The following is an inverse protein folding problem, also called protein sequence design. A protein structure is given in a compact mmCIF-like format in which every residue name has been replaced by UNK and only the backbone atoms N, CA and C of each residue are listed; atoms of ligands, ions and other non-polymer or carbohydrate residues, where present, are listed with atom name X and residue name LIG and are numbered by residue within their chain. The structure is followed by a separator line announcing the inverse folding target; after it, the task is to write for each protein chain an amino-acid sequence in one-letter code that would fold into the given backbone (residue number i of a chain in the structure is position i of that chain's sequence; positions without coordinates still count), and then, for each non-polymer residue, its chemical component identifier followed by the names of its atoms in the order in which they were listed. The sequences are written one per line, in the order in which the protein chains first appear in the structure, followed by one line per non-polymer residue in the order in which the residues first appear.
data_IF_718947741499
#
_entry.id   IF_718947741499
#
_cell.length_a   1.000
_cell.length_b   1.000
_cell.length_c   1.000
_cell.angle_alpha   90.00
_cell.angle_beta   90.00
_cell.angle_gamma   90.00
#
_symmetry.space_group_name_H-M   'P 1'
#
loop_
_entity.id
_entity.type
_entity.pdbx_description
1 polymer ?
#
# COMPACT_ATOMS: atom_id res chain seq x y z
N UNK A 1 11.06 -18.67 -2.20
CA UNK A 1 12.09 -19.79 -2.36
C UNK A 1 12.42 -19.72 -0.57
N UNK A 2 12.84 -18.03 -0.54
CA UNK A 2 13.21 -17.87 1.25
C UNK A 2 12.61 -18.46 2.24
N UNK A 3 11.21 -18.42 2.15
CA UNK A 3 10.46 -18.63 3.18
C UNK A 3 10.44 -19.66 3.58
N UNK A 4 10.65 -20.82 2.20
CA UNK A 4 10.49 -22.43 2.67
C UNK A 4 11.82 -23.32 3.32
N UNK A 5 13.14 -21.97 3.54
CA UNK A 5 13.92 -22.55 4.34
C UNK A 5 13.61 -22.77 6.10
N UNK A 6 12.78 -21.98 6.38
CA UNK A 6 12.24 -21.92 7.73
C UNK A 6 10.84 -22.54 8.19
N UNK A 7 10.28 -23.12 9.58
CA UNK A 7 9.67 -23.59 9.88
C UNK A 7 8.66 -22.46 10.34
N UNK A 8 6.91 -22.69 9.89
CA UNK A 8 5.55 -21.59 9.99
C UNK A 8 6.18 -21.00 11.25
N UNK A 9 6.61 -21.54 12.46
CA UNK A 9 6.39 -21.23 13.78
C UNK A 9 7.66 -20.08 13.92
N UNK A 10 9.25 -19.97 13.30
CA UNK A 10 10.00 -19.38 13.38
C UNK A 10 9.74 -18.25 12.34
N UNK A 11 8.64 -18.16 11.67
CA UNK A 11 8.47 -17.43 10.56
C UNK A 11 7.11 -15.89 11.17
N UNK A 12 6.74 -16.79 11.78
CA UNK A 12 5.63 -16.10 12.42
C UNK A 12 6.54 -15.34 13.81
N UNK A 13 7.47 -15.97 14.21
CA UNK A 13 8.42 -15.33 15.52
C UNK A 13 8.77 -13.89 14.60
N UNK A 14 9.64 -14.43 13.91
CA UNK A 14 10.11 -13.12 12.97
C UNK A 14 9.43 -12.18 12.36
N UNK A 15 8.34 -12.65 11.86
CA UNK A 15 7.07 -11.20 11.46
C UNK A 15 6.86 -10.21 12.43
N UNK A 16 6.41 -11.15 13.82
CA UNK A 16 6.06 -10.58 15.07
C UNK A 16 6.74 -9.32 15.72
N UNK A 17 8.72 -9.64 15.29
CA UNK A 17 9.37 -8.95 15.47
C UNK A 17 9.74 -7.89 14.53
N UNK A 18 9.60 -8.09 13.50
CA UNK A 18 9.97 -7.43 12.44
C UNK A 18 8.59 -6.02 12.21
N UNK A 19 7.44 -6.76 12.37
CA UNK A 19 6.17 -5.40 12.89
C UNK A 19 7.05 -4.73 13.93
N UNK A 20 6.97 -5.54 14.94
CA UNK A 20 7.05 -4.57 16.64
C UNK A 20 8.33 -3.21 16.22
N UNK A 21 9.82 -4.01 15.58
CA UNK A 21 10.67 -3.13 15.36
C UNK A 21 11.02 -2.41 14.16
N UNK A 22 10.06 -2.40 12.87
CA UNK A 22 10.59 -1.63 11.83
C UNK A 22 9.19 -1.36 11.33
N UNK A 23 7.91 -1.82 11.49
CA UNK A 23 6.79 -1.34 10.73
C UNK A 23 6.24 -0.53 11.90
N UNK A 24 5.85 -0.86 12.83
CA UNK A 24 5.20 -0.03 14.06
C UNK A 24 5.67 1.65 14.34
N UNK A 25 6.93 1.35 14.42
CA UNK A 25 8.03 2.80 14.47
C UNK A 25 7.87 3.31 13.51
N UNK A 26 7.39 3.10 12.49
CA UNK A 26 7.66 4.00 10.67
C UNK A 26 6.36 4.12 10.36
N UNK A 27 5.02 3.76 10.99
CA UNK A 27 4.26 4.17 10.46
C UNK A 27 3.96 5.83 10.45
N UNK A 28 3.65 6.46 9.34
CA UNK A 28 3.60 8.04 10.11
C UNK A 28 2.11 8.14 10.30
N UNK A 29 2.36 9.24 10.81
CA UNK A 29 0.86 9.75 11.21
C UNK A 29 -0.18 10.06 10.05
N UNK A 30 0.22 11.20 9.41
CA UNK A 30 -0.14 11.42 8.25
C UNK A 30 -0.82 10.76 7.68
N UNK A 31 -0.11 9.35 7.40
CA UNK A 31 -0.59 7.99 6.70
C UNK A 31 -1.68 7.75 7.68
N UNK A 32 -1.81 7.07 8.06
CA UNK A 32 -3.06 7.14 9.28
C UNK A 32 -4.20 8.13 9.37
N UNK A 33 -3.78 9.55 9.14
CA UNK A 33 -4.90 10.16 9.19
C UNK A 33 -5.67 10.49 7.67
N UNK A 34 -4.33 9.76 6.50
CA UNK A 34 -5.11 9.79 5.32
C UNK A 34 -6.40 8.97 5.65
N UNK A 35 -5.68 7.53 6.00
CA UNK A 35 -6.48 6.25 5.77
C UNK A 35 -7.95 6.78 6.67
N UNK A 36 -8.32 7.45 7.76
CA UNK A 36 -8.96 7.98 8.50
C UNK A 36 -9.88 8.78 7.73
N UNK A 37 -9.73 9.79 6.93
CA UNK A 37 -10.25 10.13 6.13
C UNK A 37 -10.95 9.80 5.20
N UNK A 38 -10.57 8.92 4.39
CA UNK A 38 -10.87 7.90 3.40
C UNK A 38 -12.55 6.87 4.22
N UNK A 39 -11.58 6.51 5.54
CA UNK A 39 -13.08 5.57 6.34
C UNK A 39 -14.18 6.43 6.72
N UNK A 40 -13.84 7.63 7.27
CA UNK A 40 -15.06 8.90 7.77
C UNK A 40 -15.76 9.29 6.51
N UNK A 41 -15.32 9.44 4.97
CA UNK A 41 -16.20 9.32 4.01
C UNK A 41 -16.69 7.98 3.35
N UNK A 42 -16.93 7.05 4.06
CA UNK A 42 -17.42 5.92 3.94
C UNK A 42 -16.63 5.31 2.78
N UNK A 43 -15.69 5.54 2.69
CA UNK A 43 -14.81 5.04 1.81
C UNK A 43 -14.04 3.71 1.98
N UNK A 44 -13.83 2.50 1.25
CA UNK A 44 -13.77 1.49 1.64
C UNK A 44 -11.80 1.21 1.50
N UNK A 45 -10.95 0.82 2.35
CA UNK A 45 -9.39 1.31 2.33
C UNK A 45 -8.99 -0.64 2.16
N UNK A 46 -8.25 -0.53 0.96
CA UNK A 46 -7.52 -2.07 0.71
C UNK A 46 -6.14 -1.57 0.21
N UNK A 47 -5.40 -2.33 1.00
CA UNK A 47 -3.93 -2.75 0.24
C UNK A 47 -3.42 -3.39 -0.63
N UNK A 48 -3.18 -2.71 -1.48
CA UNK A 48 -2.32 -3.41 -2.72
C UNK A 48 -0.84 -3.31 -2.56
N UNK A 49 -0.35 -4.67 -2.86
CA UNK A 49 1.40 -4.93 -2.35
C UNK A 49 1.90 -6.04 -3.01
N UNK A 50 2.58 -6.24 -4.12
CA UNK A 50 3.47 -7.01 -4.09
C UNK A 50 4.03 -7.63 -2.95
N UNK A 51 4.30 -7.41 -1.63
CA UNK A 51 4.66 -7.88 -0.81
C UNK A 51 3.68 -9.35 0.01
N UNK A 52 4.19 -10.58 -0.20
CA UNK A 52 3.70 -11.79 0.59
C UNK A 52 2.47 -11.67 1.53
N UNK A 53 1.50 -11.80 1.75
CA UNK A 53 -0.06 -11.76 2.54
C UNK A 53 0.57 -12.09 4.02
N UNK A 54 1.28 -13.49 4.10
CA UNK A 54 1.91 -13.38 4.98
C UNK A 54 2.50 -12.49 6.34
N UNK A 55 3.57 -11.53 5.62
CA UNK A 55 3.91 -10.51 6.25
C UNK A 55 3.20 -8.85 6.27
N UNK A 56 1.78 -9.13 5.53
CA UNK A 56 1.91 -7.69 4.90
C UNK A 56 0.38 -7.93 6.15
N UNK A 57 -0.36 -9.10 6.41
CA UNK A 57 -2.08 -9.12 6.75
C UNK A 57 -1.76 -8.65 8.06
N UNK A 58 -1.27 -8.69 8.87
CA UNK A 58 -1.04 -7.97 10.36
C UNK A 58 -1.02 -6.67 10.28
N UNK A 59 -0.19 -6.28 9.13
CA UNK A 59 0.18 -4.61 9.13
C UNK A 59 -1.35 -4.03 8.21
N UNK A 60 -2.30 -4.62 7.41
CA UNK A 60 -3.54 -4.40 7.27
C UNK A 60 -4.33 -4.43 8.23
N UNK A 61 -4.44 -4.92 9.42
CA UNK A 61 -5.51 -5.10 10.46
C UNK A 61 -4.46 -4.19 11.49
N UNK A 62 -3.51 -3.70 11.58
CA UNK A 62 -3.03 -2.55 12.50
C UNK A 62 -3.72 -1.27 12.09
N UNK A 63 -3.46 -1.40 10.24
CA UNK A 63 -4.44 0.29 9.55
C UNK A 63 -5.47 0.12 9.71
N UNK A 64 -6.18 -1.27 9.91
CA UNK A 64 -7.84 -1.15 9.93
C UNK A 64 -8.33 -1.13 8.26
N UNK A 65 -7.46 -1.56 7.66
CA UNK A 65 -8.11 -1.94 6.06
C UNK A 65 -9.25 -3.06 5.97
N UNK A 66 -10.14 -2.18 4.91
CA UNK A 66 -11.12 -3.50 4.80
C UNK A 66 -10.81 -4.54 3.74
N UNK A 67 -9.74 -4.30 3.30
CA UNK A 67 -9.09 -5.45 1.88
C UNK A 67 -7.43 -5.37 2.18
N UNK A 68 -7.13 -6.71 0.96
CA UNK A 68 -5.63 -6.93 1.11
C UNK A 68 -5.41 -7.56 -0.20
N UNK A 69 -4.97 -7.03 -1.30
CA UNK A 69 -4.18 -7.79 -2.42
C UNK A 69 -2.91 -7.52 -2.11
N UNK A 70 -2.63 -9.18 -1.88
CA UNK A 70 -1.19 -9.30 -1.89
C UNK A 70 -0.54 -10.30 -2.79
N UNK A 71 0.64 -10.81 -2.33
CA UNK A 71 1.06 -11.58 -2.98
C UNK A 71 1.11 -12.92 -2.74
N UNK A 72 0.55 -14.39 -3.16
CA UNK A 72 0.18 -15.44 -2.88
C UNK A 72 1.14 -16.85 -3.05
N UNK A 73 2.37 -16.72 -1.73
CA UNK A 73 3.16 -18.00 -1.91
C UNK A 73 1.89 -19.40 -1.73
N UNK A 74 2.90 -20.27 -2.18
CA UNK A 74 1.96 -21.65 -2.13
C UNK A 74 2.53 -22.09 -0.79
N UNK A 75 1.42 -22.86 -0.30
CA UNK A 75 1.57 -23.71 1.16
C UNK A 75 1.61 -24.76 0.86
N UNK A 76 2.10 -25.72 1.92
CA UNK A 76 1.50 -27.50 1.37
C UNK A 76 0.25 -27.94 2.31
N UNK A 77 0.43 -29.10 2.82
CA UNK A 77 -0.75 -29.47 3.40
C UNK A 77 -0.88 -29.11 4.69
N UNK A 78 0.58 -29.13 5.80
CA UNK A 78 1.12 -28.54 7.00
C UNK A 78 0.98 -27.36 6.97
N UNK A 79 0.59 -26.30 6.02
CA UNK A 79 0.95 -24.96 5.97
C UNK A 79 2.69 -24.15 6.09
N UNK A 80 3.36 -25.16 5.36
CA UNK A 80 4.70 -24.97 5.60
C UNK A 80 4.45 -23.96 4.36
N UNK A 81 5.71 -23.05 3.65
CA UNK A 81 6.07 -22.52 2.37
C UNK A 81 6.56 -23.12 1.49
N UNK A 82 5.73 -23.92 0.65
CA UNK A 82 7.05 -24.89 -0.76
C UNK A 82 7.89 -24.20 -1.14
N UNK A 83 7.47 -22.19 -1.61
CA UNK A 83 8.72 -21.66 -2.41
C UNK A 83 8.45 -21.30 -4.00
N UNK A 84 6.98 -21.95 -3.88
CA UNK A 84 6.29 -21.87 -5.12
C UNK A 84 4.62 -20.23 -4.59
N UNK A 85 4.47 -20.08 -5.61
CA UNK A 85 3.55 -18.87 -6.46
C UNK A 85 2.27 -18.99 -6.65
N UNK A 86 1.03 -18.78 -5.99
CA UNK A 86 -0.17 -19.04 -6.38
C UNK A 86 -0.81 -17.90 -6.69
N UNK A 87 -0.54 -16.70 -6.46
CA UNK A 87 -0.47 -15.60 -7.22
C UNK A 87 0.81 -14.21 -7.13
N UNK A 88 0.73 -13.62 -7.80
CA UNK A 88 1.92 -12.42 -8.14
C UNK A 88 1.42 -11.10 -8.34
N UNK A 89 1.51 -10.33 -7.52
CA UNK A 89 0.92 -8.71 -7.52
C UNK A 89 2.21 -7.87 -7.57
N UNK A 90 3.33 -8.29 -8.73
CA UNK A 90 4.53 -7.16 -9.26
C UNK A 90 3.60 -6.55 -10.36
N UNK A 91 3.96 -4.91 -10.39
CA UNK A 91 3.53 -4.21 -11.49
C UNK A 91 2.16 -4.48 -12.54
N UNK A 92 2.36 -5.28 -13.56
CA UNK A 92 0.38 -5.47 -14.17
C UNK A 92 0.34 -6.40 -13.47
N UNK A 93 0.73 -7.24 -12.88
CA UNK A 93 -0.01 -8.00 -11.74
C UNK A 93 -1.49 -7.65 -10.25
N UNK A 94 -0.53 -6.37 -10.26
CA UNK A 94 -1.46 -5.74 -9.59
C UNK A 94 -2.80 -4.83 -10.19
N UNK A 95 -2.48 -4.73 -11.44
CA UNK A 95 -3.82 -4.64 -12.20
C UNK A 95 -4.57 -5.88 -12.25
N UNK A 96 -4.22 -6.81 -12.52
CA UNK A 96 -5.13 -8.17 -12.66
C UNK A 96 -5.84 -8.30 -11.86
N UNK A 97 -5.25 -8.39 -10.51
CA UNK A 97 -5.58 -8.32 -8.84
C UNK A 97 -6.70 -7.37 -8.35
N UNK A 98 -6.66 -6.35 -8.71
CA UNK A 98 -7.51 -4.93 -8.58
C UNK A 98 -8.65 -5.70 -9.50
N UNK A 99 -8.61 -5.79 -11.01
CA UNK A 99 -9.66 -6.44 -11.93
C UNK A 99 -10.68 -7.57 -11.25
N UNK A 100 -10.06 -8.16 -10.72
CA UNK A 100 -10.41 -9.60 -10.24
C UNK A 100 -11.19 -9.25 -8.77
N UNK A 101 -10.51 -8.50 -7.74
CA UNK A 101 -11.02 -8.18 -6.37
C UNK A 101 -12.06 -7.56 -6.79
N UNK A 102 -12.72 -6.34 -7.66
CA UNK A 102 -13.44 -5.52 -8.08
C UNK A 102 -14.74 -6.42 -8.88
N UNK A 103 -14.47 -7.03 -9.65
CA UNK A 103 -15.02 -8.15 -10.18
C UNK A 103 -16.93 -7.83 -9.72
N UNK A 104 -16.51 -8.95 -8.34
CA UNK A 104 -17.70 -9.72 -7.44
C UNK A 104 -18.20 -7.81 -6.72
N UNK A 105 -17.73 -6.49 -6.86
CA UNK A 105 -17.80 -5.59 -5.75
C UNK A 105 -18.27 -4.26 -6.45
N UNK A 106 -19.40 -4.54 -7.48
CA UNK A 106 -19.54 -3.39 -8.77
C UNK A 106 -18.55 -3.52 -9.79
N UNK A 107 -17.58 -4.30 -10.21
CA UNK A 107 -16.58 -4.37 -11.06
C UNK A 107 -15.84 -2.97 -11.55
N UNK A 108 -15.64 -2.93 -12.71
CA UNK A 108 -14.63 -1.48 -13.41
C UNK A 108 -15.21 -0.03 -12.86
N UNK A 109 -16.48 -0.12 -12.94
CA UNK A 109 -17.25 1.27 -12.60
C UNK A 109 -16.99 1.76 -10.84
N UNK A 110 -16.70 1.09 -10.46
CA UNK A 110 -16.31 0.66 -8.37
C UNK A 110 -15.07 1.95 -9.01
N UNK A 111 -14.24 1.95 -9.82
CA UNK A 111 -12.62 2.64 -10.08
C UNK A 111 -13.50 4.40 -10.23
N UNK A 112 -14.22 4.59 -10.76
CA UNK A 112 -14.66 6.34 -11.03
C UNK A 112 -14.76 6.92 -9.58
N UNK A 113 -14.88 6.57 -8.67
CA UNK A 113 -14.99 7.12 -7.54
C UNK A 113 -13.57 6.47 -6.49
N UNK A 114 -12.88 5.86 -7.13
CA UNK A 114 -11.33 5.13 -6.61
C UNK A 114 -10.13 5.96 -6.29
N UNK A 115 -9.40 6.32 -5.28
CA UNK A 115 -8.37 6.51 -5.34
C UNK A 115 -7.37 5.72 -5.00
N UNK A 116 -6.09 5.84 -5.79
CA UNK A 116 -5.03 4.80 -5.39
C UNK A 116 -3.50 5.65 -5.54
N UNK A 117 -3.27 5.34 -4.12
CA UNK A 117 -1.87 5.63 -3.85
C UNK A 117 -0.73 5.21 -3.62
N UNK A 118 0.82 5.27 -5.06
CA UNK A 118 1.92 4.85 -4.79
C UNK A 118 2.79 5.96 -4.11
N UNK A 119 4.26 5.43 -4.15
CA UNK A 119 5.13 6.17 -4.43
C UNK A 119 5.87 5.80 -5.08
N UNK A 120 5.79 4.47 -5.38
CA UNK A 120 7.14 3.91 -6.70
C UNK A 120 6.51 3.70 -7.75
N UNK A 121 7.21 3.78 -9.17
CA UNK A 121 7.25 3.25 -10.56
C UNK A 121 6.58 2.47 -11.23
N UNK A 122 7.11 1.43 -10.26
CA UNK A 122 6.68 -0.16 -9.94
C UNK A 122 5.20 -0.10 -10.20
N UNK A 123 4.29 0.78 -9.59
CA UNK A 123 2.97 0.90 -9.64
C UNK A 123 2.11 1.83 -10.88
N UNK A 124 3.40 2.72 -11.90
CA UNK A 124 2.67 2.79 -13.04
C UNK A 124 1.87 2.58 -13.67
N UNK A 125 1.47 0.85 -14.15
CA UNK A 125 0.54 0.20 -14.26
C UNK A 125 -0.79 0.22 -13.92
N UNK A 126 -0.99 0.05 -12.59
CA UNK A 126 -1.98 0.61 -11.74
C UNK A 126 -2.39 1.62 -11.73
N UNK A 127 -1.70 2.86 -11.52
CA UNK A 127 -1.91 3.99 -11.36
C UNK A 127 -2.52 4.70 -12.50
N UNK A 128 -1.77 4.29 -13.77
CA UNK A 128 -2.61 4.46 -14.86
C UNK A 128 -3.89 3.60 -15.17
N UNK A 129 -4.34 2.44 -15.02
CA UNK A 129 -5.48 1.65 -15.14
C UNK A 129 -6.56 2.61 -14.09
N UNK A 130 -6.30 2.66 -13.08
CA UNK A 130 -7.24 3.76 -12.11
C UNK A 130 -7.74 5.16 -13.37
N UNK A 131 -6.70 5.72 -13.19
CA UNK A 131 -6.78 6.70 -14.00
C UNK A 131 -7.60 6.66 -15.07
N UNK A 132 -7.48 6.15 -16.09
CA UNK A 132 -8.05 5.33 -17.58
C UNK A 132 -9.39 5.29 -17.03
N UNK A 133 -9.98 4.76 -16.01
CA UNK A 133 -10.96 4.37 -15.42
C UNK A 133 -11.46 5.45 -14.82
N UNK A 134 -11.17 6.61 -14.75
CA UNK A 134 -11.91 7.87 -13.96
C UNK A 134 -11.26 8.05 -12.69
N UNK A 135 -10.50 7.51 -12.03
CA UNK A 135 -10.43 7.34 -10.59
C UNK A 135 -9.35 8.34 -10.37
N UNK A 136 -8.97 8.50 -9.57
CA UNK A 136 -8.09 9.47 -9.03
C UNK A 136 -5.96 8.21 -9.12
N UNK A 137 -5.26 8.82 -9.36
CA UNK A 137 -4.27 8.21 -9.44
C UNK A 137 -3.25 9.60 -8.26
N UNK A 138 -2.71 9.07 -7.44
CA UNK A 138 -2.04 9.88 -6.31
C UNK A 138 -0.61 9.29 -6.30
N UNK A 139 0.15 10.22 -7.09
CA UNK A 139 1.89 9.78 -6.54
C UNK A 139 1.95 10.39 -5.01
N UNK A 140 2.48 9.56 -4.08
CA UNK A 140 2.63 9.55 -2.49
C UNK A 140 4.58 9.46 -2.54
N UNK A 141 4.72 10.91 -2.29
CA UNK A 141 5.99 10.82 -1.95
C UNK A 141 6.82 10.43 -2.90
N UNK A 142 6.88 10.55 -4.32
CA UNK A 142 7.16 9.50 -5.19
C UNK A 142 8.51 9.75 -5.59
N UNK A 143 8.92 8.89 -6.19
CA UNK A 143 10.14 8.57 -6.85
C UNK A 143 10.52 9.69 -7.57
N UNK A 144 11.96 10.09 -8.13
CA UNK A 144 12.02 10.87 -9.05
C UNK A 144 11.66 10.68 -11.00
N UNK A 145 11.14 9.06 -10.71
CA UNK A 145 10.99 8.96 -12.56
C UNK A 145 8.76 8.95 -12.24
N UNK A 146 8.79 8.79 -10.82
CA UNK A 146 7.21 8.96 -10.86
C UNK A 146 6.61 10.00 -10.98
N UNK A 147 7.56 10.93 -10.35
CA UNK A 147 7.26 12.46 -9.91
C UNK A 147 7.13 13.10 -11.01
N UNK A 148 8.05 12.54 -11.95
CA UNK A 148 8.29 13.14 -13.51
C UNK A 148 6.74 12.77 -14.21
N UNK A 149 6.17 11.77 -14.27
CA UNK A 149 4.89 11.43 -15.08
C UNK A 149 4.41 11.91 -14.49
N UNK A 150 3.51 12.03 -12.99
CA UNK A 150 2.90 12.57 -12.51
C UNK A 150 2.31 13.79 -12.57
N UNK A 151 3.41 14.26 -13.05
CA UNK A 151 3.54 16.09 -13.47
C UNK A 151 2.98 16.28 -14.90
N UNK A 152 3.28 15.10 -15.76
CA UNK A 152 3.27 15.19 -17.11
C UNK A 152 1.72 14.94 -17.10
N UNK A 153 0.84 14.04 -16.23
CA UNK A 153 -0.38 13.42 -16.79
C UNK A 153 -0.99 14.07 -15.88
N UNK A 154 -0.85 15.35 -15.10
CA UNK A 154 -1.38 16.30 -14.35
C UNK A 154 -2.25 15.51 -13.09
N UNK A 155 -1.27 14.33 -12.78
CA UNK A 155 -2.17 13.24 -11.38
C UNK A 155 -1.66 14.13 -10.20
N UNK A 156 -2.57 13.86 -9.34
CA UNK A 156 -1.92 14.72 -8.12
C UNK A 156 -0.59 14.11 -7.13
N UNK A 157 0.17 15.02 -6.75
CA UNK A 157 1.49 14.27 -5.75
C UNK A 157 0.71 14.98 -4.20
N UNK A 158 0.71 13.85 -3.50
CA UNK A 158 0.63 14.19 -1.79
C UNK A 158 2.18 13.80 -1.03
N UNK A 159 2.87 14.79 -0.39
CA UNK A 159 3.97 14.44 0.14
C UNK A 159 3.46 14.54 2.03
N UNK A 160 3.46 13.15 2.48
CA UNK A 160 2.89 12.45 3.73
C UNK A 160 4.54 12.96 5.02
N UNK A 161 5.32 13.33 3.74
CA UNK A 161 6.88 13.18 4.68
C UNK A 161 6.94 14.91 5.12
N UNK A 162 6.25 15.47 4.48
CA UNK A 162 6.71 16.59 4.85
C UNK A 162 6.50 17.65 6.45
N UNK A 163 6.94 17.24 7.79
CA UNK A 163 6.75 18.15 8.54
C UNK A 163 6.92 19.41 8.15
N UNK A 164 5.69 20.14 8.24
CA UNK A 164 5.27 21.61 8.10
C UNK A 164 7.33 22.17 9.17
N UNK A 165 8.15 22.59 8.35
CA UNK A 165 8.82 22.93 9.37
C UNK A 165 8.82 24.53 9.92
N UNK A 166 8.69 24.66 10.78
CA UNK A 166 7.69 25.64 11.30
C UNK A 166 8.23 26.65 10.75
N UNK A 167 7.52 28.00 10.69
CA UNK A 167 8.21 29.35 10.05
C UNK A 167 9.05 30.08 10.88
N UNK A 168 9.98 30.70 10.35
CA UNK A 168 10.81 31.16 10.94
C UNK A 168 10.42 32.34 12.15
N UNK A 169 9.05 32.47 11.83
CA UNK A 169 8.27 33.55 13.02
C UNK A 169 7.63 32.41 14.30
N UNK A 170 7.21 31.24 13.95
CA UNK A 170 6.72 30.39 14.80
C UNK A 170 7.93 29.94 15.83
N UNK A 171 9.33 29.45 14.93
CA UNK A 171 10.53 29.55 16.02
C UNK A 171 11.20 30.75 16.95
N UNK A 172 10.45 31.78 16.20
CA UNK A 172 11.43 33.16 16.96
C UNK A 172 10.48 33.76 18.79
N UNK A 173 9.17 32.69 18.48
CA UNK A 173 7.87 32.88 19.36
C UNK A 173 8.32 32.04 20.23
N UNK A 174 8.55 30.89 19.82
CA UNK A 174 9.48 30.05 20.89
C UNK A 174 10.85 30.05 21.53
N UNK A 175 11.54 31.26 21.26
CA UNK A 175 12.41 31.50 21.96
C UNK A 175 12.68 32.73 23.12
N UNK A 176 13.22 32.13 24.39
CA UNK A 176 12.92 32.31 25.40
C UNK A 176 13.78 33.76 25.60
#
# INVERSE_FOLDING_TARGET
PLLSLFSRAQLEEYRKEYIATYIKPNIRPNAVELVQKHKEAGDKVVIVTATYRFVVEPIAKLLDADGLIAAEPEEDADGQFTGGWLRHTFAQGKVTAVEKYVADRGGLETLKSSSFYSDSINDLPLLSFVAEHGGTAVATNPDKFLSRIAKQRGWKILNLFQVEEPTYEEVVEKTP
#
